data_IF_315359439412
#
_entry.id   IF_315359439412
#
_cell.length_a   1.000
_cell.length_b   1.000
_cell.length_c   1.000
_cell.angle_alpha   90.00
_cell.angle_beta   90.00
_cell.angle_gamma   90.00
#
_symmetry.space_group_name_H-M   'P 1'
#
loop_
_entity.id
_entity.type
_entity.pdbx_description
1 polymer ?
#
# COMPACT_ATOMS: atom_id res chain seq x y z
N UNK A 1 44.26 -9.43 4.20
CA UNK A 1 43.58 -9.89 3.47
C UNK A 1 42.39 -10.51 4.56
N UNK A 2 42.59 -11.63 5.19
CA UNK A 2 41.92 -12.46 6.15
C UNK A 2 41.71 -11.43 7.22
N UNK A 3 42.56 -10.65 7.96
CA UNK A 3 42.21 -9.54 9.16
C UNK A 3 41.33 -8.84 8.56
N UNK A 4 40.93 -8.10 7.98
CA UNK A 4 40.54 -7.29 6.73
C UNK A 4 38.80 -7.92 6.63
N UNK A 5 38.63 -9.11 6.37
CA UNK A 5 37.54 -9.87 6.04
C UNK A 5 36.95 -9.86 7.60
N UNK A 6 37.92 -9.71 8.52
CA UNK A 6 37.70 -10.31 9.93
C UNK A 6 36.73 -9.21 10.45
N UNK A 7 37.32 -8.27 10.45
CA UNK A 7 36.58 -6.96 11.07
C UNK A 7 35.84 -6.08 10.45
N UNK A 8 35.77 -6.18 8.46
CA UNK A 8 34.51 -6.00 8.19
C UNK A 8 33.20 -6.93 8.90
N UNK A 9 33.62 -8.41 8.86
CA UNK A 9 32.50 -9.38 9.59
C UNK A 9 32.14 -8.59 10.81
N UNK A 10 32.98 -8.19 11.97
CA UNK A 10 32.66 -7.77 13.23
C UNK A 10 32.20 -6.31 13.01
N UNK A 11 32.74 -5.36 12.51
CA UNK A 11 31.72 -4.45 11.95
C UNK A 11 30.27 -4.46 11.53
N UNK A 12 30.38 -5.23 10.72
CA UNK A 12 28.55 -5.66 10.49
C UNK A 12 28.00 -5.97 11.10
N UNK A 13 28.17 -6.78 11.77
CA UNK A 13 27.39 -7.43 13.08
C UNK A 13 27.42 -7.06 14.15
N UNK A 14 28.40 -5.66 14.68
CA UNK A 14 28.28 -4.69 15.85
C UNK A 14 27.20 -3.74 15.46
N UNK A 15 27.30 -3.57 13.74
CA UNK A 15 26.24 -2.62 12.99
C UNK A 15 24.81 -2.68 13.19
N UNK A 16 24.78 -4.01 12.62
CA UNK A 16 23.51 -5.09 13.18
C UNK A 16 22.61 -4.92 14.57
N UNK A 17 23.49 -4.86 15.57
CA UNK A 17 23.27 -5.06 17.09
C UNK A 17 22.79 -3.64 17.21
N UNK A 18 23.55 -3.30 17.15
CA UNK A 18 23.07 -1.57 17.05
C UNK A 18 21.92 -1.31 16.47
N UNK A 19 21.18 -1.62 15.56
CA UNK A 19 20.27 -1.41 14.67
C UNK A 19 19.00 -2.04 15.17
N UNK A 20 19.33 -2.89 15.72
CA UNK A 20 18.15 -3.97 16.54
C UNK A 20 18.13 -3.52 17.91
N UNK A 21 19.13 -3.09 18.58
CA UNK A 21 18.85 -2.19 19.70
C UNK A 21 18.30 -0.58 19.80
N UNK A 22 18.66 -0.02 18.50
CA UNK A 22 18.00 1.30 18.13
C UNK A 22 16.63 0.52 17.97
N UNK A 23 16.09 0.11 17.32
CA UNK A 23 15.01 -0.26 17.05
C UNK A 23 13.77 -0.61 18.39
N UNK A 24 14.63 -1.75 19.39
CA UNK A 24 13.78 -1.48 20.72
C UNK A 24 13.40 -0.10 21.28
N UNK A 25 14.32 1.00 21.47
CA UNK A 25 14.57 2.55 21.72
C UNK A 25 13.15 3.18 21.05
N UNK A 26 12.40 3.71 22.04
CA UNK A 26 11.40 4.50 21.14
C UNK A 26 11.60 6.00 21.71
N UNK A 27 11.51 6.91 20.60
CA UNK A 27 11.28 8.53 20.81
C UNK A 27 11.08 9.00 22.44
N UNK A 28 11.91 9.85 22.56
CA UNK A 28 11.23 10.68 23.93
C UNK A 28 10.11 11.31 23.60
N UNK A 29 9.45 12.22 24.85
CA UNK A 29 8.32 12.93 24.90
C UNK A 29 7.20 12.71 23.85
N UNK A 30 6.77 11.51 23.77
CA UNK A 30 5.59 11.01 22.98
C UNK A 30 4.01 11.72 22.89
N UNK A 31 4.15 12.51 24.42
CA UNK A 31 2.58 12.88 24.62
C UNK A 31 2.94 14.33 23.84
N UNK A 32 4.20 14.96 23.38
CA UNK A 32 4.30 15.86 22.62
C UNK A 32 3.96 16.12 21.38
N UNK A 33 4.50 15.05 20.39
CA UNK A 33 4.60 14.37 19.37
C UNK A 33 3.20 14.28 18.59
N UNK A 34 3.34 14.93 17.27
CA UNK A 34 1.79 14.63 16.21
C UNK A 34 2.08 13.86 15.33
N UNK A 35 1.42 13.01 14.47
CA UNK A 35 1.30 12.56 13.59
C UNK A 35 0.26 12.93 12.53
N UNK A 36 0.58 13.03 11.10
CA UNK A 36 -0.18 13.16 10.11
C UNK A 36 -0.68 11.64 9.67
N UNK A 37 -2.04 11.16 9.31
CA UNK A 37 -2.17 9.80 8.70
C UNK A 37 -3.26 10.46 7.72
N UNK A 38 -3.22 10.01 6.49
CA UNK A 38 -3.57 10.25 5.49
C UNK A 38 -4.46 8.54 4.82
N UNK A 39 -6.05 8.64 4.79
CA UNK A 39 -6.94 7.37 4.58
C UNK A 39 -7.19 6.89 5.82
N UNK A 40 -7.75 7.48 6.52
CA UNK A 40 -8.14 6.97 7.49
C UNK A 40 -9.19 6.22 7.66
N UNK A 41 -9.77 6.42 6.90
CA UNK A 41 -11.88 5.85 6.94
C UNK A 41 -12.04 4.59 7.13
N UNK A 42 -10.87 3.62 6.62
CA UNK A 42 -10.87 2.25 6.88
C UNK A 42 -9.66 1.25 6.48
N UNK A 43 -9.36 0.22 7.36
CA UNK A 43 -8.08 -0.49 7.02
C UNK A 43 -6.76 0.13 7.92
N UNK A 44 -5.73 0.49 7.12
CA UNK A 44 -4.77 0.06 7.83
C UNK A 44 -4.68 1.68 8.31
N UNK A 45 -5.08 2.49 8.19
CA UNK A 45 -4.61 4.03 8.14
C UNK A 45 -5.90 4.07 9.73
N UNK A 46 -7.10 3.35 9.91
CA UNK A 46 -7.70 3.57 11.03
C UNK A 46 -7.25 2.90 11.81
N UNK A 47 -6.93 1.75 11.77
CA UNK A 47 -6.24 0.78 12.83
C UNK A 47 -4.84 1.42 13.45
N UNK A 48 -4.16 2.21 12.74
CA UNK A 48 -2.74 2.96 13.34
C UNK A 48 -3.07 4.48 13.84
N UNK A 49 -4.53 4.89 13.59
CA UNK A 49 -5.15 5.90 14.39
C UNK A 49 -5.31 5.11 15.48
N UNK A 50 -6.18 4.25 15.55
CA UNK A 50 -6.56 3.87 17.05
C UNK A 50 -4.98 2.93 17.90
N UNK A 51 -3.74 2.61 17.19
CA UNK A 51 -2.54 2.35 18.00
C UNK A 51 -1.71 3.42 18.44
N UNK A 52 -1.80 4.67 17.98
CA UNK A 52 -1.34 5.88 17.75
C UNK A 52 -1.79 6.61 19.34
N UNK A 53 -3.03 6.37 19.15
CA UNK A 53 -3.83 7.15 20.27
C UNK A 53 -3.68 6.49 21.79
N UNK A 54 -3.90 5.10 21.76
CA UNK A 54 -3.59 4.19 22.69
C UNK A 54 -2.16 3.96 23.21
N UNK A 55 -1.32 4.78 22.42
CA UNK A 55 0.40 5.04 23.00
C UNK A 55 0.77 6.33 23.33
N UNK A 56 -0.15 7.30 23.61
CA UNK A 56 -0.11 8.94 24.11
C UNK A 56 -0.06 9.91 22.36
N UNK A 57 0.32 9.52 21.29
CA UNK A 57 0.65 10.18 20.67
C UNK A 57 -0.79 11.08 19.70
N UNK A 58 -0.54 12.48 19.51
CA UNK A 58 -1.30 13.19 18.99
C UNK A 58 -2.08 13.43 17.68
N UNK A 59 -3.04 13.27 17.33
CA UNK A 59 -3.35 12.08 15.81
C UNK A 59 -4.21 13.18 15.11
N UNK A 60 -3.51 13.54 13.36
CA UNK A 60 -4.51 14.03 12.89
C UNK A 60 -4.70 13.65 11.78
N UNK A 61 -6.29 12.99 11.16
CA UNK A 61 -6.52 11.84 10.78
C UNK A 61 -7.18 12.48 9.10
N UNK A 62 -6.49 12.32 8.30
CA UNK A 62 -7.26 12.63 6.93
C UNK A 62 -8.83 11.16 6.61
N UNK A 63 -9.43 12.00 6.37
CA UNK A 63 -10.38 11.30 5.89
C UNK A 63 -11.63 11.88 4.69
N UNK A 64 -11.01 11.13 3.31
CA UNK A 64 -11.80 11.47 2.13
C UNK A 64 -13.43 11.94 1.85
N UNK A 65 -13.95 11.34 3.18
CA UNK A 65 -15.33 11.48 3.40
C UNK A 65 -15.77 11.90 4.83
N UNK A 66 -16.58 12.79 4.92
CA UNK A 66 -17.30 13.14 5.79
C UNK A 66 -17.73 13.06 6.91
N UNK A 67 -18.60 11.56 6.24
CA UNK A 67 -19.11 10.34 7.18
C UNK A 67 -18.04 9.91 7.61
N UNK A 68 -17.19 9.60 7.20
CA UNK A 68 -16.18 8.56 7.79
C UNK A 68 -15.33 9.34 9.04
N UNK A 69 -15.09 10.72 8.87
CA UNK A 69 -14.46 11.77 9.82
C UNK A 69 -15.43 11.53 11.17
N UNK A 70 -16.62 11.69 10.96
CA UNK A 70 -17.73 11.30 12.31
C UNK A 70 -17.50 10.12 12.84
N UNK A 71 -17.46 8.94 12.00
CA UNK A 71 -17.41 7.24 12.18
C UNK A 71 -16.39 7.23 13.44
N UNK A 72 -14.92 8.14 12.49
CA UNK A 72 -13.56 7.81 13.49
C UNK A 72 -13.74 8.41 14.80
N UNK A 73 -14.09 9.53 15.34
CA UNK A 73 -14.53 10.42 16.10
C UNK A 73 -14.94 10.23 17.02
N UNK A 74 -16.75 8.92 16.64
CA UNK A 74 -17.37 8.68 17.46
C UNK A 74 -16.93 6.86 17.98
N UNK A 75 -15.71 6.36 17.22
CA UNK A 75 -14.99 5.00 17.41
C UNK A 75 -14.11 5.16 18.37
N UNK A 76 -13.34 6.40 18.55
CA UNK A 76 -11.95 6.73 19.48
C UNK A 76 -12.53 7.54 20.51
N UNK A 77 -13.88 8.36 21.02
CA UNK A 77 -13.89 9.32 21.57
C UNK A 77 -13.37 8.79 22.88
N UNK A 78 -13.84 7.72 23.62
CA UNK A 78 -13.06 7.28 24.88
C UNK A 78 -11.16 6.92 25.05
N UNK A 79 -11.08 7.08 24.14
CA UNK A 79 -9.60 6.54 23.67
C UNK A 79 -8.36 7.59 23.51
N UNK A 80 -9.13 8.72 22.57
CA UNK A 80 -8.59 9.53 22.09
C UNK A 80 -7.81 10.83 23.16
N UNK A 81 -8.93 11.23 24.21
CA UNK A 81 -8.49 11.87 25.61
C UNK A 81 -7.85 13.63 24.90
N UNK A 82 -8.95 14.12 23.96
CA UNK A 82 -8.60 15.08 23.40
C UNK A 82 -7.23 15.10 22.35
N UNK A 83 -6.97 13.95 21.95
CA UNK A 83 -5.41 13.73 20.83
C UNK A 83 -5.50 13.43 19.71
N UNK A 84 -7.20 13.28 19.14
CA UNK A 84 -7.56 13.00 17.79
C UNK A 84 -7.88 14.13 17.33
N UNK A 85 -7.66 14.35 16.23
CA UNK A 85 -8.27 15.64 15.09
C UNK A 85 -8.39 14.87 13.74
N UNK A 86 -9.63 14.76 13.68
CA UNK A 86 -10.33 14.17 12.10
C UNK A 86 -10.84 15.10 11.62
N UNK A 87 -10.80 15.50 10.67
CA UNK A 87 -10.53 16.28 9.23
C UNK A 87 -11.23 15.31 7.87
N UNK A 88 -11.90 16.32 6.74
CA UNK A 88 -12.01 15.33 5.94
C UNK A 88 -10.99 16.19 5.19
N UNK A 89 -10.38 15.35 4.21
CA UNK A 89 -8.96 15.43 3.45
C UNK A 89 -9.01 14.31 2.33
N UNK A 90 -9.38 15.06 1.02
CA UNK A 90 -8.97 14.53 -0.37
C UNK A 90 -7.95 14.87 -0.73
N UNK A 91 -7.01 13.90 -1.00
CA UNK A 91 -5.26 14.23 -1.10
C UNK A 91 -5.33 14.38 -2.61
N UNK A 92 -5.95 13.68 -3.56
CA UNK A 92 -6.16 14.35 -4.95
C UNK A 92 -6.81 16.05 -5.15
N UNK A 93 -6.58 16.63 -4.15
CA UNK A 93 -7.52 18.14 -4.39
C UNK A 93 -6.22 18.80 -3.45
N UNK A 94 -5.86 19.60 -4.18
CA UNK A 94 -4.72 21.16 -3.51
C UNK A 94 -5.34 22.10 -2.35
N UNK A 95 -6.48 22.37 -2.84
CA UNK A 95 -7.47 22.73 -1.56
C UNK A 95 -7.79 22.27 -0.45
N UNK A 96 -8.46 20.93 -0.50
CA UNK A 96 -8.67 20.22 0.64
C UNK A 96 -7.41 19.94 0.90
N UNK A 97 -6.30 19.18 0.68
CA UNK A 97 -4.71 19.53 1.19
C UNK A 97 -4.19 20.66 2.03
N UNK A 98 -4.50 21.78 1.55
CA UNK A 98 -4.66 22.87 2.12
C UNK A 98 -5.19 23.61 3.03
N UNK A 99 -6.27 23.27 3.29
CA UNK A 99 -7.37 23.67 4.38
C UNK A 99 -6.66 22.79 5.84
N UNK A 100 -6.34 21.51 5.58
CA UNK A 100 -5.80 20.58 5.96
C UNK A 100 -4.37 20.59 6.81
N UNK A 101 -3.81 21.47 6.19
CA UNK A 101 -2.66 22.17 6.88
C UNK A 101 -2.97 23.52 7.75
N UNK A 102 -3.81 24.16 7.71
CA UNK A 102 -4.12 25.29 8.47
C UNK A 102 -4.88 24.68 9.83
N UNK A 103 -5.29 23.77 9.48
CA UNK A 103 -5.61 22.97 10.83
C UNK A 103 -5.02 22.60 11.61
N UNK A 104 -3.99 21.56 10.73
CA UNK A 104 -3.13 21.19 11.74
C UNK A 104 -2.01 22.41 12.71
N UNK A 105 -1.37 23.35 11.57
CA UNK A 105 -0.50 24.74 11.58
C UNK A 105 -1.52 24.84 13.27
N UNK A 106 -2.84 25.36 13.56
CA UNK A 106 -3.30 25.57 14.22
C UNK A 106 -3.18 24.88 15.54
N UNK A 107 -3.50 23.94 15.36
CA UNK A 107 -3.71 22.80 16.56
C UNK A 107 -2.14 22.22 17.29
N UNK A 108 -1.07 22.24 16.64
CA UNK A 108 0.27 22.53 16.36
C UNK A 108 0.52 23.46 17.54
N UNK A 109 0.36 25.05 17.29
CA UNK A 109 0.80 25.67 18.14
C UNK A 109 -0.29 26.15 19.29
N UNK A 110 -1.48 25.65 18.74
CA UNK A 110 -1.79 25.89 20.28
C UNK A 110 -2.06 25.24 21.38
N UNK A 111 -1.37 23.87 21.00
CA UNK A 111 -1.17 22.58 21.95
C UNK A 111 0.46 22.41 22.39
N UNK A 112 1.26 23.29 21.95
CA UNK A 112 2.54 23.30 21.95
C UNK A 112 3.00 21.72 20.89
N UNK A 113 2.87 21.26 20.20
CA UNK A 113 3.38 19.94 19.79
C UNK A 113 4.31 20.37 18.56
N UNK A 114 5.20 19.06 18.54
CA UNK A 114 6.19 18.63 17.83
C UNK A 114 5.18 17.64 16.25
N UNK A 115 5.45 18.23 14.82
CA UNK A 115 4.67 17.26 14.04
C UNK A 115 6.05 16.21 13.39
N UNK A 116 5.79 15.20 14.23
CA UNK A 116 6.57 14.51 14.30
C UNK A 116 6.96 13.34 12.92
N UNK A 117 5.68 13.13 12.49
CA UNK A 117 5.46 11.52 11.25
C UNK A 117 4.71 12.13 10.78
N UNK A 118 4.50 12.49 9.08
CA UNK A 118 3.77 11.87 7.94
C UNK A 118 3.19 10.87 7.37
N UNK A 119 2.33 10.25 7.43
CA UNK A 119 1.65 8.47 7.01
C UNK A 119 0.87 9.21 5.99
N UNK A 120 1.71 9.03 4.63
CA UNK A 120 1.01 8.69 3.45
C UNK A 120 0.57 7.10 3.15
N UNK A 121 -1.05 7.10 3.58
CA UNK A 121 -1.17 5.66 3.73
C UNK A 121 -2.46 5.59 2.76
N UNK A 122 -2.96 6.75 2.23
CA UNK A 122 -3.88 7.02 1.45
C UNK A 122 -3.79 6.75 -0.01
N UNK A 123 -4.87 5.34 -0.25
CA UNK A 123 -4.49 4.89 -1.78
C UNK A 123 -5.81 4.13 -2.14
N UNK A 124 -5.91 3.40 -3.91
CA UNK A 124 -6.72 3.23 -4.09
C UNK A 124 -6.49 2.37 -5.35
N UNK A 125 -6.92 1.06 -5.15
CA UNK A 125 -6.41 -0.29 -5.89
C UNK A 125 -7.03 0.10 -7.82
N UNK A 126 -7.77 0.87 -7.77
CA UNK A 126 -7.68 1.42 -9.08
C UNK A 126 -9.09 -0.29 -9.96
N UNK A 127 -9.30 -0.47 -11.09
CA UNK A 127 -10.18 -1.48 -11.90
C UNK A 127 -8.74 -2.19 -11.76
N UNK A 128 -9.71 -3.55 -11.61
CA UNK A 128 -8.63 -4.92 -11.68
C UNK A 128 -9.04 -6.12 -13.09
N UNK A 129 -8.22 -5.53 -14.19
CA UNK A 129 -8.91 -6.64 -15.38
C UNK A 129 -6.92 -6.63 -15.97
N UNK A 130 -7.76 -7.40 -16.86
CA UNK A 130 -6.41 -7.30 -18.20
C UNK A 130 -6.14 -6.32 -18.55
N UNK A 131 -5.31 -5.38 -19.34
CA UNK A 131 -4.96 -4.29 -20.20
C UNK A 131 -5.62 -4.12 -20.89
N UNK A 132 -6.60 -4.65 -21.73
CA UNK A 132 -7.08 -4.89 -22.86
C UNK A 132 -8.60 -4.36 -22.45
N UNK A 133 -8.95 -4.21 -21.76
CA UNK A 133 -10.00 -3.68 -21.03
C UNK A 133 -10.11 -2.29 -19.98
N UNK A 134 -8.78 -2.11 -19.57
CA UNK A 134 -8.05 -1.13 -19.09
C UNK A 134 -8.17 0.38 -20.01
N UNK A 135 -8.40 1.62 -19.41
CA UNK A 135 -8.23 2.78 -20.50
C UNK A 135 -7.13 3.72 -20.36
N UNK A 136 -6.49 4.70 -20.68
CA UNK A 136 -5.77 5.83 -19.95
C UNK A 136 -6.24 6.19 -18.35
N UNK A 137 -7.57 6.28 -18.67
CA UNK A 137 -7.93 7.16 -17.13
C UNK A 137 -8.21 6.60 -16.25
N UNK A 138 -8.63 5.43 -16.12
CA UNK A 138 -8.08 3.84 -15.11
C UNK A 138 -6.64 4.01 -14.67
N UNK A 139 -5.88 4.27 -15.60
CA UNK A 139 -4.32 4.29 -14.49
C UNK A 139 -4.28 5.78 -14.36
N UNK A 140 -5.11 7.08 -14.88
CA UNK A 140 -4.97 8.61 -14.25
C UNK A 140 -5.76 8.84 -13.16
N UNK A 141 -6.46 7.89 -12.78
CA UNK A 141 -7.63 7.88 -11.48
C UNK A 141 -6.46 7.19 -10.41
N UNK A 142 -5.50 6.22 -10.11
CA UNK A 142 -5.20 5.68 -9.48
C UNK A 142 -3.95 6.24 -9.02
N UNK A 143 -3.07 6.57 -10.33
CA UNK A 143 -1.81 7.67 -10.47
C UNK A 143 -2.19 8.92 -9.78
N UNK A 144 -3.24 9.96 -9.98
CA UNK A 144 -4.05 10.42 -8.97
C UNK A 144 -3.80 10.41 -7.63
N UNK A 145 -4.41 9.47 -7.11
CA UNK A 145 -4.53 9.10 -5.32
C UNK A 145 -3.02 8.52 -4.95
N UNK A 146 -2.24 7.79 -6.00
CA UNK A 146 -1.28 7.35 -4.69
C UNK A 146 0.14 7.86 -5.33
N UNK A 147 0.04 8.15 -6.29
CA UNK A 147 1.55 8.98 -6.60
C UNK A 147 1.32 10.48 -6.39
N UNK A 148 0.40 11.62 -7.19
CA UNK A 148 0.21 13.08 -7.08
C UNK A 148 -0.23 13.21 -5.64
N UNK A 149 -1.34 12.60 -5.17
CA UNK A 149 -1.54 12.71 -3.53
C UNK A 149 -0.95 12.46 -3.10
N UNK A 150 -0.09 11.41 -3.13
CA UNK A 150 1.42 11.52 -1.97
C UNK A 150 2.26 12.53 -1.85
N UNK A 151 2.46 12.80 -3.17
CA UNK A 151 3.32 13.97 -3.64
C UNK A 151 3.35 15.26 -2.80
N UNK A 152 1.99 15.59 -3.42
CA UNK A 152 0.94 16.91 -2.60
C UNK A 152 0.75 16.94 -1.53
N UNK A 153 0.61 15.53 -0.48
CA UNK A 153 0.75 15.87 1.05
C UNK A 153 2.29 15.88 1.10
N UNK A 154 2.59 15.44 1.13
CA UNK A 154 4.15 15.09 1.65
C UNK A 154 4.82 16.94 0.74
N UNK A 155 4.90 17.55 0.03
CA UNK A 155 5.14 18.71 -0.25
C UNK A 155 4.23 19.99 0.51
N UNK A 156 3.33 20.14 1.14
CA UNK A 156 2.58 20.93 1.36
C UNK A 156 2.88 20.46 3.07
N UNK A 157 3.18 19.27 3.77
CA UNK A 157 3.79 19.11 5.15
C UNK A 157 5.06 19.25 5.42
N UNK A 158 5.76 18.97 4.06
CA UNK A 158 7.53 18.91 4.28
C UNK A 158 8.40 20.04 5.03
N UNK A 159 7.65 21.09 5.39
CA UNK A 159 8.95 21.87 6.35
C UNK A 159 8.47 21.81 7.60
N UNK A 160 7.59 21.18 7.97
CA UNK A 160 7.03 20.73 9.43
C UNK A 160 7.82 19.59 9.74
N UNK A 161 7.95 18.55 9.10
CA UNK A 161 9.00 17.59 8.99
C UNK A 161 10.45 17.93 8.90
N UNK A 162 11.01 18.82 8.18
CA UNK A 162 12.23 19.27 8.35
C UNK A 162 12.69 20.32 9.51
N UNK A 163 11.71 20.79 10.11
CA UNK A 163 11.82 21.76 11.07
C UNK A 163 12.04 20.70 12.58
N UNK A 164 11.34 19.21 12.27
CA UNK A 164 10.98 18.31 13.32
C UNK A 164 12.37 17.47 13.17
N UNK A 165 13.12 17.45 12.37
CA UNK A 165 13.88 16.56 11.86
C UNK A 165 13.00 15.11 11.93
N UNK A 166 11.91 14.78 11.34
CA UNK A 166 10.85 14.08 11.32
C UNK A 166 11.00 12.81 10.49
N UNK A 167 10.16 12.38 10.38
CA UNK A 167 10.14 11.17 9.25
C UNK A 167 8.66 11.01 8.14
N UNK A 168 8.51 10.74 6.79
CA UNK A 168 7.71 10.34 5.97
C UNK A 168 7.61 8.65 6.21
N UNK A 169 6.23 8.22 6.37
CA UNK A 169 6.12 7.10 5.77
C UNK A 169 5.15 6.81 4.86
N UNK A 170 5.37 5.93 3.71
CA UNK A 170 4.70 5.65 2.93
C UNK A 170 4.12 4.11 2.70
N UNK A 171 3.00 4.24 2.40
CA UNK A 171 2.35 2.84 2.32
C UNK A 171 2.03 2.52 0.84
N UNK A 172 3.09 1.36 0.72
CA UNK A 172 3.68 0.81 -0.62
C UNK A 172 2.62 -0.11 -0.67
N UNK A 173 3.47 -1.45 -1.63
CA UNK A 173 2.65 -2.51 -1.46
C UNK A 173 3.40 -4.02 -2.22
N UNK A 174 3.12 -5.17 -2.01
CA UNK A 174 3.94 -6.52 -2.23
C UNK A 174 3.91 -6.22 -3.75
N UNK A 175 3.41 -5.78 -4.71
CA UNK A 175 3.22 -5.88 -6.47
C UNK A 175 4.21 -4.68 -6.45
N UNK A 176 4.85 -4.01 -6.12
CA UNK A 176 5.88 -3.56 -6.42
C UNK A 176 7.10 -4.18 -6.48
N UNK A 177 6.98 -5.56 -5.85
CA UNK A 177 8.30 -6.78 -5.89
C UNK A 177 8.35 -7.11 -7.09
N UNK A 178 6.88 -7.37 -7.79
CA UNK A 178 6.62 -8.43 -9.24
C UNK A 178 5.67 -7.77 -10.45
N UNK A 179 5.92 -8.11 -11.35
CA UNK A 179 4.87 -7.69 -12.55
C UNK A 179 3.56 -8.97 -12.00
N UNK A 180 2.74 -8.03 -11.60
CA UNK A 180 1.00 -8.69 -11.71
C UNK A 180 0.37 -8.78 -12.46
N UNK A 181 -0.28 -9.50 -13.05
CA UNK A 181 -1.48 -9.39 -14.41
C UNK A 181 -2.37 -9.39 -13.78
N UNK A 182 -3.08 -8.14 -14.64
CA UNK A 182 -4.31 -7.40 -14.06
C UNK A 182 -4.35 -6.24 -12.77
N UNK A 183 -3.59 -5.88 -12.32
CA UNK A 183 -3.14 -5.01 -11.87
C UNK A 183 -1.98 -3.44 -11.85
N UNK A 184 -1.78 -3.68 -13.55
CA UNK A 184 -1.34 -2.52 -14.22
C UNK A 184 -1.15 -1.10 -13.46
N UNK A 185 -2.38 -0.21 -13.30
CA UNK A 185 -2.60 0.69 -12.50
C UNK A 185 -2.26 0.96 -11.20
N UNK A 186 -2.67 0.32 -10.36
CA UNK A 186 -1.79 -0.22 -9.62
C UNK A 186 -0.26 -0.02 -8.91
N UNK A 187 0.17 -1.49 -9.61
CA UNK A 187 1.64 -1.26 -9.65
C UNK A 187 2.39 -0.31 -9.79
N UNK A 188 2.06 0.28 -11.25
CA UNK A 188 2.89 1.41 -11.49
C UNK A 188 2.37 2.22 -10.47
N UNK A 189 1.74 2.83 -10.12
CA UNK A 189 1.63 4.07 -8.86
C UNK A 189 2.26 3.71 -7.75
N UNK A 190 3.13 2.84 -7.10
CA UNK A 190 3.80 2.62 -5.94
C UNK A 190 5.09 2.48 -6.36
N UNK A 191 5.93 2.51 -7.31
CA UNK A 191 7.32 2.49 -7.64
C UNK A 191 7.54 3.52 -7.55
N UNK A 192 7.22 5.11 -7.13
CA UNK A 192 7.91 6.07 -7.24
C UNK A 192 8.41 7.30 -5.92
N UNK A 193 9.02 6.81 -4.88
CA UNK A 193 8.80 8.02 -3.94
C UNK A 193 10.48 7.87 -2.89
N UNK A 194 11.79 7.75 -3.53
CA UNK A 194 12.67 8.17 -2.78
C UNK A 194 13.07 9.62 -3.27
N UNK A 195 13.13 10.57 -2.33
CA UNK A 195 14.27 11.48 -2.08
C UNK A 195 14.44 12.33 -0.89
N UNK A 196 15.02 13.45 -1.10
CA UNK A 196 15.09 14.67 0.02
C UNK A 196 15.85 14.37 1.24
N UNK A 197 16.37 13.42 1.65
CA UNK A 197 17.71 13.63 2.68
C UNK A 197 16.97 13.69 4.32
N UNK A 198 15.61 13.25 4.07
CA UNK A 198 14.49 12.92 5.41
C UNK A 198 14.37 11.29 5.17
N UNK A 199 14.33 10.52 6.70
CA UNK A 199 14.23 9.84 6.51
C UNK A 199 12.58 8.88 5.85
N UNK A 200 12.76 8.63 5.02
CA UNK A 200 11.79 8.12 3.75
C UNK A 200 11.77 6.54 3.77
N UNK A 201 10.29 6.00 4.42
CA UNK A 201 10.63 4.63 5.56
C UNK A 201 9.31 4.01 4.37
N UNK A 202 9.73 3.27 3.96
CA UNK A 202 9.01 2.06 3.09
C UNK A 202 7.92 1.07 3.89
N UNK A 203 6.89 1.39 3.71
CA UNK A 203 6.00 -0.31 4.17
C UNK A 203 5.35 -0.83 3.14
N UNK A 204 5.77 -2.16 3.64
CA UNK A 204 5.27 -3.28 2.02
C UNK A 204 4.73 -4.08 2.62
N UNK A 205 3.09 -4.26 2.97
CA UNK A 205 2.44 -5.11 3.22
C UNK A 205 2.07 -5.67 2.11
N UNK A 206 2.09 -7.40 2.47
CA UNK A 206 1.73 -8.79 2.03
C UNK A 206 0.03 -8.38 1.63
N UNK A 207 -0.31 -10.09 1.13
CA UNK A 207 -1.86 -9.70 1.24
C UNK A 207 -2.70 -9.92 2.65
N UNK A 208 -3.48 -8.67 2.83
CA UNK A 208 -3.74 -8.23 4.29
C UNK A 208 -5.20 -7.72 3.75
N UNK A 209 -6.36 -8.67 4.95
CA UNK A 209 -7.46 -7.85 4.54
C UNK A 209 -7.58 -6.51 5.07
N UNK A 210 -8.27 -5.42 3.75
CA UNK A 210 -8.94 -4.50 3.89
C UNK A 210 -10.05 -4.14 3.42
N UNK A 211 -10.08 -3.26 3.88
CA UNK A 211 -11.94 -2.45 2.35
C UNK A 211 -11.60 -1.90 1.21
N UNK A 212 -10.05 -2.05 0.86
CA UNK A 212 -9.62 -2.15 -0.48
C UNK A 212 -9.72 -3.28 -1.30
N UNK A 213 -9.42 -4.35 -0.17
CA UNK A 213 -9.63 -6.43 -0.86
C UNK A 213 -10.96 -6.79 -0.37
N UNK A 214 -11.93 -6.60 -0.55
CA UNK A 214 -12.97 -6.86 -0.28
C UNK A 214 -13.99 -7.62 -0.85
N UNK A 215 -14.16 -8.74 -1.40
CA UNK A 215 -14.05 -9.36 -2.77
C UNK A 215 -15.66 -8.77 -3.61
N UNK A 216 -16.48 -8.50 -2.81
CA UNK A 216 -17.60 -8.01 -3.12
C UNK A 216 -17.05 -6.71 -4.02
N UNK A 217 -16.50 -5.68 -3.30
CA UNK A 217 -15.74 -4.48 -3.93
C UNK A 217 -15.17 -4.93 -5.06
N UNK A 218 -14.18 -6.34 -5.35
CA UNK A 218 -13.39 -6.35 -6.55
C UNK A 218 -14.20 -7.17 -7.76
N UNK A 219 -14.89 -8.05 -7.26
CA UNK A 219 -15.82 -8.44 -8.52
C UNK A 219 -16.82 -7.00 -8.85
N UNK A 220 -17.22 -6.06 -7.95
CA UNK A 220 -17.65 -4.88 -8.70
C UNK A 220 -17.06 -4.42 -9.66
N UNK A 221 -16.26 -4.19 -9.22
CA UNK A 221 -15.08 -3.27 -10.19
C UNK A 221 -14.77 -4.09 -11.18
N UNK A 222 -14.83 -5.47 -11.98
CA UNK A 222 -14.39 -6.27 -12.79
C UNK A 222 -15.73 -6.15 -13.33
N UNK A 223 -16.91 -6.31 -12.60
CA UNK A 223 -18.12 -6.12 -13.48
C UNK A 223 -18.52 -4.81 -14.19
N UNK A 224 -18.28 -4.24 -13.48
CA UNK A 224 -17.99 -2.40 -14.32
C UNK A 224 -17.23 -2.15 -15.88
N UNK A 225 -15.75 -3.11 -15.45
CA UNK A 225 -15.02 -3.03 -16.56
C UNK A 225 -15.35 -4.17 -17.45
N UNK A 226 -15.83 -4.77 -17.70
CA UNK A 226 -16.83 -6.08 -17.88
C UNK A 226 -17.79 -5.66 -19.03
N UNK A 227 -18.53 -4.86 -18.26
CA UNK A 227 -20.21 -4.23 -19.09
C UNK A 227 -19.40 -3.57 -19.92
N UNK A 228 -18.67 -2.03 -19.39
CA UNK A 228 -18.06 -1.14 -20.71
C UNK A 228 -17.37 -1.39 -21.64
N UNK A 229 -16.95 -2.72 -21.98
CA UNK A 229 -16.17 -3.64 -22.74
C UNK A 229 -16.86 -3.32 -23.90
N UNK A 230 -16.61 -3.38 -25.49
CA UNK A 230 -17.51 -3.91 -26.64
C UNK A 230 -17.51 -5.20 -26.54
N UNK A 231 -18.23 -5.58 -27.55
CA UNK A 231 -19.18 -6.68 -27.52
C UNK A 231 -17.86 -7.99 -27.92
N UNK A 232 -16.96 -6.74 -29.20
CA UNK A 232 -15.88 -7.66 -29.94
C UNK A 232 -15.06 -8.51 -28.93
N UNK A 233 -14.56 -7.13 -27.90
CA UNK A 233 -13.64 -7.72 -27.11
C UNK A 233 -14.44 -8.77 -26.07
N UNK A 234 -15.47 -8.58 -25.54
CA UNK A 234 -16.22 -9.63 -24.47
C UNK A 234 -15.73 -11.20 -25.66
N UNK A 235 -16.40 -10.99 -26.65
CA UNK A 235 -16.45 -12.54 -27.34
C UNK A 235 -14.87 -13.11 -27.88
N UNK A 236 -13.87 -12.30 -27.86
CA UNK A 236 -12.31 -12.75 -27.52
C UNK A 236 -12.21 -13.29 -26.68
N UNK A 237 -12.71 -13.10 -25.65
CA UNK A 237 -12.31 -13.46 -23.91
C UNK A 237 -13.43 -14.69 -23.66
N UNK A 238 -14.55 -14.59 -24.44
CA UNK A 238 -15.28 -15.41 -24.19
C UNK A 238 -17.00 -15.20 -23.50
N UNK A 239 -18.07 -15.59 -23.74
CA UNK A 239 -18.96 -15.45 -22.99
C UNK A 239 -19.58 -15.72 -21.55
N UNK A 240 -18.70 -16.81 -21.04
CA UNK A 240 -18.20 -16.94 -19.49
C UNK A 240 -17.40 -16.50 -18.58
N UNK A 241 -16.31 -15.71 -19.47
CA UNK A 241 -15.32 -15.33 -19.03
C UNK A 241 -15.56 -14.73 -17.53
N UNK A 242 -16.58 -13.53 -17.39
CA UNK A 242 -16.48 -12.61 -16.23
C UNK A 242 -16.74 -13.86 -14.96
N UNK A 243 -17.48 -14.72 -15.13
CA UNK A 243 -18.09 -15.32 -14.05
C UNK A 243 -16.83 -16.22 -13.54
N UNK A 244 -16.26 -16.21 -14.56
CA UNK A 244 -15.05 -17.23 -14.48
C UNK A 244 -13.74 -16.01 -13.37
N UNK A 245 -14.38 -15.19 -13.51
CA UNK A 245 -12.90 -14.22 -13.20
C UNK A 245 -13.98 -13.76 -11.75
N UNK A 246 -15.15 -13.69 -11.56
CA UNK A 246 -15.89 -13.63 -9.86
C UNK A 246 -15.53 -14.87 -9.23
N UNK A 247 -15.67 -16.11 -9.76
CA UNK A 247 -15.41 -17.47 -8.74
C UNK A 247 -13.56 -17.19 -8.55
N UNK A 248 -12.91 -16.77 -9.41
CA UNK A 248 -11.38 -17.03 -9.27
C UNK A 248 -11.09 -15.74 -8.27
N UNK A 249 -11.36 -14.20 -8.17
CA UNK A 249 -11.52 -13.30 -7.40
C UNK A 249 -12.08 -13.99 -5.70
N UNK A 250 -13.34 -15.06 -5.60
CA UNK A 250 -13.59 -15.29 -4.40
C UNK A 250 -12.94 -16.27 -3.95
N UNK A 251 -12.34 -17.23 -4.87
CA UNK A 251 -11.10 -18.73 -4.15
C UNK A 251 -9.97 -18.07 -3.82
N UNK A 252 -9.27 -16.92 -4.63
CA UNK A 252 -8.28 -15.99 -3.81
C UNK A 252 -8.25 -15.39 -3.16
N UNK A 253 -8.93 -14.68 -2.48
CA UNK A 253 -9.41 -14.00 -1.66
C UNK A 253 -9.69 -15.06 -0.18
N UNK A 254 -10.32 -15.83 -0.40
CA UNK A 254 -10.16 -17.27 1.02
C UNK A 254 -8.84 -18.01 1.31
N UNK A 255 -8.12 -18.29 0.18
CA UNK A 255 -7.05 -18.26 0.46
C UNK A 255 -5.94 -17.71 0.89
N UNK A 256 -5.55 -16.88 0.24
CA UNK A 256 -4.27 -15.77 0.33
C UNK A 256 -4.63 -14.74 1.21
N UNK A 257 -5.20 -14.19 1.52
CA UNK A 257 -5.57 -12.97 2.50
C UNK A 257 -5.49 -13.19 3.80
N UNK A 258 -4.53 -12.34 4.31
CA UNK A 258 -4.23 -12.50 6.19
C UNK A 258 -5.44 -11.49 6.59
N UNK A 259 -6.34 -12.14 7.77
CA UNK A 259 -6.87 -11.19 8.32
C UNK A 259 -6.57 -10.17 9.25
N UNK A 260 -5.31 -10.87 9.64
CA UNK A 260 -5.03 -10.57 10.99
C UNK A 260 -3.84 -8.96 10.73
N UNK A 261 -4.08 -7.99 10.94
CA UNK A 261 -3.59 -6.50 10.66
C UNK A 261 -2.46 -6.39 10.99
N UNK A 262 -2.13 -6.73 12.45
CA UNK A 262 -1.19 -6.31 13.81
C UNK A 262 -0.21 -6.08 13.43
N UNK A 263 0.60 -7.54 12.32
CA UNK A 263 2.02 -6.71 12.14
C UNK A 263 2.36 -5.68 10.93
N UNK A 264 1.22 -5.77 10.20
CA UNK A 264 1.47 -4.45 9.91
C UNK A 264 0.83 -2.70 10.13
N UNK A 265 0.42 -2.93 11.55
CA UNK A 265 0.13 -1.70 12.32
C UNK A 265 0.94 -1.81 12.99
N UNK A 266 2.08 -2.74 13.73
CA UNK A 266 2.99 -2.91 14.51
C UNK A 266 4.16 -2.38 13.99
N UNK A 267 4.66 -3.25 12.40
CA UNK A 267 5.27 -2.24 11.90
C UNK A 267 5.33 -0.28 11.21
N UNK A 268 4.46 0.26 11.54
CA UNK A 268 4.09 1.41 11.22
C UNK A 268 4.08 1.88 12.23
N UNK A 269 3.61 1.65 13.13
CA UNK A 269 3.91 2.08 14.97
C UNK A 269 5.36 1.92 15.00
N UNK A 270 5.95 1.18 14.55
CA UNK A 270 7.89 1.25 14.91
C UNK A 270 8.16 2.25 14.17
N UNK A 271 8.07 2.35 12.85
CA UNK A 271 8.30 2.96 11.81
C UNK A 271 8.26 4.94 12.16
N UNK A 272 7.04 4.90 12.93
CA UNK A 272 7.15 6.45 13.77
C UNK A 272 7.80 6.73 14.74
N UNK A 273 7.99 5.69 16.19
CA UNK A 273 8.17 5.71 16.93
C UNK A 273 9.54 5.37 17.72
N UNK A 274 10.35 4.33 16.98
CA UNK A 274 11.60 3.75 16.65
C UNK A 274 12.40 5.39 16.89
N UNK A 275 13.88 4.90 17.61
CA UNK A 275 14.75 5.95 17.56
C UNK A 275 15.93 5.55 16.25
N UNK A 276 15.61 4.53 16.00
CA UNK A 276 16.61 4.19 14.47
C UNK A 276 15.55 2.83 13.76
N UNK A 277 14.20 3.61 13.38
CA UNK A 277 13.42 2.65 12.28
C UNK A 277 14.30 2.14 11.35
N UNK A 278 13.66 0.65 10.32
CA UNK A 278 14.10 0.43 9.60
C UNK A 278 13.45 1.11 8.40
N UNK A 279 14.33 1.48 7.05
CA UNK A 279 14.12 2.41 6.04
C UNK A 279 12.87 1.61 5.20
N UNK A 280 12.67 0.49 5.53
CA UNK A 280 12.29 -0.61 4.41
C UNK A 280 11.45 -1.96 5.72
N UNK A 281 10.30 -2.17 5.58
CA UNK A 281 9.44 -2.97 6.13
C UNK A 281 8.69 -3.78 5.46
N UNK A 282 9.36 -5.34 5.00
CA UNK A 282 8.59 -6.06 4.54
C UNK A 282 7.83 -7.00 5.37
N UNK A 283 6.01 -7.40 5.15
CA UNK A 283 5.15 -7.60 6.04
C UNK A 283 4.25 -8.88 5.40
N UNK A 284 4.13 -9.78 5.81
CA UNK A 284 3.56 -11.08 5.41
C UNK A 284 4.60 -12.44 4.78
N UNK A 285 3.68 -13.31 5.23
CA UNK A 285 5.24 -14.48 4.84
C UNK A 285 5.05 -14.97 3.05
N UNK A 286 3.69 -14.39 2.70
CA UNK A 286 3.78 -14.15 1.13
C UNK A 286 5.12 -13.18 0.39
N UNK A 287 5.21 -11.81 1.49
CA UNK A 287 6.30 -11.25 1.06
C UNK A 287 7.80 -11.98 0.97
N UNK A 288 7.69 -11.95 2.35
CA UNK A 288 9.07 -12.60 2.53
C UNK A 288 9.89 -13.68 1.95
N UNK A 289 8.43 -14.39 1.92
CA UNK A 289 8.98 -15.74 1.58
C UNK A 289 8.63 -16.60 0.20
N UNK A 290 7.93 -15.63 -0.74
CA UNK A 290 7.10 -15.64 -2.00
C UNK A 290 7.85 -14.63 -2.84
N UNK A 291 7.25 -13.67 -2.51
CA UNK A 291 7.49 -12.41 -3.36
C UNK A 291 8.79 -11.60 -3.77
N UNK A 292 9.32 -11.82 -2.32
CA UNK A 292 10.90 -10.90 -1.84
C UNK A 292 12.07 -12.08 -2.87
N UNK A 293 11.40 -13.13 -2.52
CA UNK A 293 13.10 -14.00 -3.09
C UNK A 293 12.34 -14.09 -4.92
N UNK A 294 11.20 -14.33 -5.25
CA UNK A 294 10.27 -14.41 -6.46
C UNK A 294 11.24 -12.81 -7.20
N UNK A 295 11.21 -11.92 -6.66
CA UNK A 295 11.80 -10.69 -6.96
C UNK A 295 13.38 -10.76 -7.70
N UNK A 296 13.68 -11.64 -6.90
CA UNK A 296 15.56 -11.45 -7.07
C UNK A 296 15.87 -12.55 -8.67
N UNK A 297 14.11 -13.49 -8.85
CA UNK A 297 14.77 -14.00 -10.28
C UNK A 297 15.21 -13.20 -11.49
N UNK A 298 15.41 -13.75 -12.50
CA UNK A 298 15.18 -12.91 -14.00
C UNK A 298 13.74 -12.97 -14.24
N UNK A 299 13.76 -11.55 -14.71
CA UNK A 299 12.50 -11.37 -15.60
C UNK A 299 11.56 -12.69 -16.45
N UNK A 300 12.52 -13.13 -17.37
CA UNK A 300 11.31 -14.55 -17.79
C UNK A 300 11.15 -15.66 -16.84
N UNK A 301 12.03 -16.04 -15.70
CA UNK A 301 11.70 -16.95 -14.77
C UNK A 301 11.16 -16.38 -14.19
N UNK A 302 10.63 -15.14 -13.64
CA UNK A 302 9.28 -14.70 -13.42
C UNK A 302 7.86 -14.77 -13.97
N UNK A 303 7.96 -14.41 -15.39
CA UNK A 303 7.15 -14.77 -16.25
C UNK A 303 6.57 -16.41 -16.04
N UNK A 304 7.43 -17.02 -16.39
CA UNK A 304 7.21 -18.59 -15.98
C UNK A 304 6.17 -18.91 -14.90
N UNK A 305 7.31 -18.44 -13.89
CA UNK A 305 6.57 -18.92 -12.47
C UNK A 305 5.17 -18.45 -12.15
N UNK A 306 4.94 -17.64 -12.63
CA UNK A 306 3.36 -16.92 -12.52
C UNK A 306 2.32 -17.04 -13.66
N UNK A 307 2.86 -17.56 -14.61
CA UNK A 307 1.95 -18.41 -15.54
C UNK A 307 1.71 -19.89 -14.99
N UNK A 308 2.60 -20.44 -14.35
CA UNK A 308 2.28 -21.75 -14.04
C UNK A 308 1.75 -21.48 -12.50
N UNK A 309 1.92 -20.69 -11.52
CA UNK A 309 1.01 -20.11 -10.70
C UNK A 309 -0.25 -19.87 -10.80
N UNK A 310 -0.76 -19.16 -12.12
CA UNK A 310 -2.24 -18.66 -12.39
C UNK A 310 -2.64 -19.75 -12.84
N UNK A 311 -2.12 -20.65 -13.77
CA UNK A 311 -2.28 -22.26 -14.11
C UNK A 311 -3.20 -23.10 -12.75
N UNK A 312 -1.92 -23.60 -11.50
CA UNK A 312 -2.51 -24.13 -10.15
C UNK A 312 -3.49 -23.64 -9.80
N UNK A 313 -3.27 -22.09 -9.45
CA UNK A 313 -4.53 -21.37 -9.22
C UNK A 313 -5.91 -20.81 -9.75
N UNK A 314 -6.34 -21.78 -10.94
CA UNK A 314 -7.41 -21.59 -12.03
C UNK A 314 -7.88 -20.83 -12.49
N UNK A 315 -6.77 -19.71 -12.43
CA UNK A 315 -7.07 -18.44 -12.92
C UNK A 315 -7.44 -17.97 -14.58
N UNK A 316 -8.60 -17.63 -15.30
CA UNK A 316 -9.29 -17.64 -16.32
C UNK A 316 -8.70 -16.98 -17.32
N UNK A 317 -8.16 -18.31 -18.33
CA UNK A 317 -7.71 -18.17 -19.48
C UNK A 317 -8.53 -17.52 -20.34
N UNK A 318 -8.09 -16.52 -21.77
CA UNK A 318 -9.00 -16.13 -22.99
C UNK A 318 -9.08 -16.77 -23.69
N UNK A 319 -10.37 -16.99 -23.96
CA UNK A 319 -10.64 -18.06 -25.12
C UNK A 319 -9.98 -18.03 -26.65
N UNK A 320 -9.52 -16.87 -27.02
CA UNK A 320 -8.30 -16.12 -27.83
C UNK A 320 -6.77 -17.17 -27.87
N UNK A 321 -6.40 -17.30 -26.74
CA UNK A 321 -5.37 -17.72 -26.23
C UNK A 321 -5.14 -19.45 -26.86
N UNK A 322 -6.48 -19.82 -26.00
CA UNK A 322 -6.92 -21.74 -26.75
C UNK A 322 -7.33 -22.02 -28.33
N UNK A 323 -7.87 -20.82 -28.79
CA UNK A 323 -7.91 -20.91 -30.21
C UNK A 323 -6.39 -21.14 -31.26
N UNK A 324 -5.42 -20.13 -30.49
CA UNK A 324 -4.76 -19.91 -31.28
C UNK A 324 -3.31 -21.30 -30.70
N UNK A 325 -3.60 -22.44 -29.83
CA UNK A 325 -3.14 -22.71 -29.76
C UNK A 325 -3.27 -24.43 -29.86
N UNK A 326 -4.75 -24.29 -30.44
CA UNK A 326 -5.22 -25.22 -31.45
C UNK A 326 -5.01 -25.51 -32.94
N UNK A 327 -5.05 -23.92 -33.34
CA UNK A 327 -4.61 -23.86 -34.41
C UNK A 327 -3.09 -24.22 -35.23
N UNK A 328 -2.01 -23.98 -34.26
CA UNK A 328 -0.75 -24.17 -34.28
C UNK A 328 -0.41 -25.54 -34.16
N UNK A 329 -1.37 -26.55 -33.29
CA UNK A 329 -1.28 -27.79 -33.15
C UNK A 329 -2.03 -28.93 -34.51
N UNK A 330 -2.57 -27.87 -35.56
CA UNK A 330 -3.10 -28.30 -36.60
C UNK A 330 -2.01 -28.16 -37.66
N UNK A 331 -1.31 -27.03 -37.10
CA UNK A 331 -0.27 -26.93 -38.47
C UNK A 331 0.97 -27.85 -38.32
N UNK A 332 1.26 -28.30 -37.24
CA UNK A 332 2.43 -28.95 -37.10
C UNK A 332 1.98 -30.20 -37.05
N UNK A 333 0.73 -30.82 -37.65
CA UNK A 333 0.26 -32.03 -38.36
C UNK A 333 0.34 -32.15 -39.59
N UNK A 334 -0.02 -31.40 -40.51
CA UNK A 334 0.02 -31.26 -41.75
C UNK A 334 1.52 -31.02 -42.34
N UNK A 335 2.96 -30.89 -41.48
CA UNK A 335 3.82 -30.95 -41.99
C UNK A 335 5.00 -31.85 -41.62
#
# INVERSE_FOLDING_TARGET
MFLLVILFIVLSLLYFIYGLLGRKLTIGEIDKKAVLITGCGNGFGRDLVKRCLQNGLTVFAGCRRAISVKELEDSYSSISQGRLYAFQMDVTDDESVRKSREIVDTVLREKNLVFHALINNAGVRGNIFYDDFLTVDDYKDVWEVNTCGVIRVTQTFRDLIKKSRGRIVICSSATTLFPAAGNGPYSCSKHELQPYGIDVIEIIPGSFETGMQSSERLIKMADEVWHRASQKLRDEFGHNYNEKVRKFIRELQQNIVEHDTTLVIDSYYEAIVAKRPNLLYRIGWDVLFLFHPYSLLSLRLQLYIMKFLMYLNGAPIPSITTKNISSKSLKNKND
#
